data_IF_916907289571
#
_entry.id   IF_916907289571
#
_cell.length_a   1.000
_cell.length_b   1.000
_cell.length_c   1.000
_cell.angle_alpha   90.00
_cell.angle_beta   90.00
_cell.angle_gamma   90.00
#
_symmetry.space_group_name_H-M   'P 1'
#
loop_
_entity.id
_entity.type
_entity.pdbx_description
1 polymer ?
#
# COMPACT_ATOMS: atom_id res chain seq x y z
N UNK A 1 -0.44 11.95 3.40
CA UNK A 1 -0.79 12.75 2.56
C UNK A 1 0.75 12.99 2.01
N UNK A 2 1.47 13.56 2.50
CA UNK A 2 2.81 14.19 2.03
C UNK A 2 3.86 13.56 1.76
N UNK A 3 3.80 12.52 2.03
CA UNK A 3 4.50 11.36 1.53
C UNK A 3 4.23 10.30 -0.12
N UNK A 4 3.27 11.33 -0.48
CA UNK A 4 2.74 10.86 -1.95
C UNK A 4 2.43 9.49 -1.56
N UNK A 5 1.05 8.88 -1.20
CA UNK A 5 0.93 7.61 -0.91
C UNK A 5 -0.41 7.81 -1.70
N UNK A 6 -0.42 6.59 -2.10
CA UNK A 6 -1.68 6.50 -3.11
C UNK A 6 -2.84 5.33 -2.00
N UNK A 7 -3.99 5.94 -2.60
CA UNK A 7 -5.28 5.65 -1.90
C UNK A 7 -5.47 5.43 -0.77
N UNK A 8 -5.25 6.25 0.40
CA UNK A 8 -4.66 6.87 1.91
C UNK A 8 -6.61 6.27 2.39
N UNK A 9 -7.00 5.47 2.50
CA UNK A 9 -8.58 4.98 3.71
C UNK A 9 -8.17 4.12 4.79
N UNK A 10 -9.29 4.63 5.70
CA UNK A 10 -9.40 4.35 7.10
C UNK A 10 -10.97 3.14 7.23
N UNK A 11 -11.03 2.63 7.86
CA UNK A 11 -12.30 1.69 8.08
C UNK A 11 -12.22 1.26 9.75
N UNK A 12 -13.41 2.20 10.20
CA UNK A 12 -13.84 1.92 11.32
C UNK A 12 -14.41 0.30 11.65
N UNK A 13 -13.34 -0.59 12.80
CA UNK A 13 -13.49 -1.96 12.87
C UNK A 13 -13.83 -2.41 14.37
N UNK A 14 -14.52 -1.38 15.16
CA UNK A 14 -14.41 -2.11 16.56
C UNK A 14 -15.47 -2.25 16.56
N UNK A 15 -16.22 -2.62 16.00
CA UNK A 15 -17.46 -3.57 16.26
C UNK A 15 -17.58 -5.09 15.58
N UNK A 16 -16.21 -5.29 14.81
CA UNK A 16 -15.69 -6.70 14.21
C UNK A 16 -14.22 -6.62 14.74
N UNK A 17 -13.81 -6.28 15.16
CA UNK A 17 -12.62 -6.44 16.14
C UNK A 17 -12.85 -5.64 17.47
N UNK A 18 -12.22 -7.17 18.64
CA UNK A 18 -12.64 -6.78 19.63
C UNK A 18 -11.38 -5.63 20.66
N UNK A 19 -10.29 -5.04 20.16
CA UNK A 19 -9.13 -4.72 19.93
C UNK A 19 -8.78 -2.92 19.44
N UNK A 20 -8.73 -3.26 18.10
CA UNK A 20 -8.11 -2.67 17.54
C UNK A 20 -9.47 -1.60 17.04
N UNK A 21 -9.55 0.11 16.91
CA UNK A 21 -10.96 0.71 16.63
C UNK A 21 -10.56 1.06 15.06
N UNK A 22 -9.53 1.61 14.51
CA UNK A 22 -9.69 1.48 13.07
C UNK A 22 -8.45 0.84 12.54
N UNK A 23 -8.64 0.71 11.25
CA UNK A 23 -7.44 0.07 9.83
C UNK A 23 -7.45 0.86 8.87
N UNK A 24 -6.35 1.62 8.94
CA UNK A 24 -6.09 2.53 8.27
C UNK A 24 -4.89 1.74 6.38
N UNK A 25 -4.96 1.75 5.66
CA UNK A 25 -4.80 1.28 4.65
C UNK A 25 -3.51 2.23 3.23
N UNK A 26 -2.56 2.31 3.33
CA UNK A 26 -2.19 3.32 2.51
C UNK A 26 -1.21 2.50 1.29
N UNK A 27 -0.76 3.15 0.00
CA UNK A 27 0.25 1.95 -0.88
C UNK A 27 0.78 2.80 -1.46
N UNK A 28 1.83 2.78 -1.84
CA UNK A 28 2.71 3.24 -2.62
C UNK A 28 3.73 2.69 -4.23
N UNK A 29 4.23 3.47 -5.27
CA UNK A 29 4.84 2.50 -6.86
C UNK A 29 5.89 1.69 -6.04
N UNK A 30 7.08 1.96 -5.11
CA UNK A 30 7.80 1.17 -4.96
C UNK A 30 7.99 0.95 -3.21
N UNK A 31 9.29 0.20 -2.99
CA UNK A 31 9.24 0.12 -1.51
C UNK A 31 10.20 1.13 -0.88
N UNK A 32 10.79 1.91 -1.78
CA UNK A 32 11.37 3.11 -1.23
C UNK A 32 10.34 4.33 -1.02
N UNK A 33 9.15 4.46 -1.40
CA UNK A 33 7.96 5.19 -1.12
C UNK A 33 7.33 4.27 0.29
N UNK A 34 6.76 3.29 -0.16
CA UNK A 34 6.20 2.36 0.94
C UNK A 34 7.25 2.60 2.57
N UNK A 35 8.77 2.54 2.44
CA UNK A 35 9.28 2.46 3.73
C UNK A 35 9.55 4.11 4.18
N UNK A 36 9.59 5.38 2.98
CA UNK A 36 9.39 6.48 3.81
C UNK A 36 8.09 6.93 4.02
N UNK A 37 7.28 6.61 3.87
CA UNK A 37 5.64 6.44 4.38
C UNK A 37 5.61 5.98 5.61
N UNK A 38 5.94 4.75 5.51
CA UNK A 38 6.50 3.95 7.05
C UNK A 38 7.12 5.01 8.32
N UNK A 39 8.41 5.51 7.77
CA UNK A 39 9.32 5.55 8.70
C UNK A 39 8.17 7.42 8.88
N UNK A 40 7.45 8.11 8.09
CA UNK A 40 6.80 9.48 8.49
C UNK A 40 6.14 9.16 9.42
N UNK A 41 4.88 8.15 9.41
CA UNK A 41 3.83 7.49 10.14
C UNK A 41 4.67 7.29 11.84
N UNK A 42 5.61 6.78 11.92
CA UNK A 42 6.19 6.51 12.85
C UNK A 42 6.72 7.75 13.76
N UNK A 43 7.73 8.82 12.90
CA UNK A 43 8.21 9.93 13.35
C UNK A 43 7.05 10.52 13.89
N UNK A 44 5.96 10.63 13.14
CA UNK A 44 4.95 11.76 13.33
C UNK A 44 4.37 11.43 14.46
N UNK A 45 3.68 10.25 14.52
CA UNK A 45 3.11 9.68 15.81
C UNK A 45 4.60 9.57 16.86
N UNK A 46 5.16 9.18 17.06
CA UNK A 46 5.95 9.72 18.37
C UNK A 46 6.57 10.99 18.45
N UNK A 47 6.90 12.23 17.58
CA UNK A 47 6.49 13.69 17.85
C UNK A 47 5.82 14.23 18.30
N UNK A 48 4.57 13.92 17.66
CA UNK A 48 3.37 14.66 18.75
C UNK A 48 2.74 14.11 19.40
N UNK A 49 2.45 12.39 19.98
CA UNK A 49 2.06 12.29 20.66
C UNK A 49 2.71 11.00 21.64
N UNK A 50 4.32 10.99 21.57
CA UNK A 50 5.09 9.93 22.26
C UNK A 50 4.68 8.33 21.75
N UNK A 51 3.66 8.14 21.02
CA UNK A 51 3.38 7.15 20.49
C UNK A 51 4.47 5.86 19.52
N UNK A 52 4.48 4.88 20.15
CA UNK A 52 5.68 3.84 19.32
C UNK A 52 4.66 2.45 19.08
N UNK A 53 4.70 1.79 17.66
CA UNK A 53 4.04 1.15 17.18
C UNK A 53 4.24 0.03 18.49
N UNK A 54 3.14 -0.94 19.00
CA UNK A 54 3.23 -1.79 19.94
C UNK A 54 4.20 -3.22 19.13
N UNK A 55 3.79 -3.59 17.56
CA UNK A 55 4.64 -4.18 16.32
C UNK A 55 4.63 -3.97 15.41
N UNK A 56 5.85 -4.08 14.82
CA UNK A 56 6.06 -3.90 13.10
C UNK A 56 6.44 -5.00 12.80
N UNK A 57 5.65 -5.24 11.04
CA UNK A 57 5.71 -6.83 10.33
C UNK A 57 5.89 -6.20 9.32
N UNK A 58 6.34 -7.49 8.13
CA UNK A 58 6.45 -7.17 7.20
C UNK A 58 7.99 -6.43 6.49
N UNK A 59 8.59 -5.76 7.15
CA UNK A 59 9.79 -4.61 6.77
C UNK A 59 11.46 -5.14 5.97
N UNK A 60 10.81 -6.56 5.98
CA UNK A 60 12.29 -7.67 5.71
C UNK A 60 11.75 -7.58 3.77
N UNK A 61 10.63 -7.75 3.58
CA UNK A 61 10.43 -7.94 1.97
C UNK A 61 10.11 -6.80 1.44
N UNK A 62 9.70 -5.58 2.38
CA UNK A 62 9.66 -3.70 1.70
C UNK A 62 8.38 -3.77 0.94
N UNK A 63 7.69 -4.74 0.37
CA UNK A 63 6.64 -4.88 -0.04
C UNK A 63 5.54 -4.69 0.23
N UNK A 64 5.37 -4.95 1.78
CA UNK A 64 4.41 -4.26 2.72
C UNK A 64 4.62 -4.02 4.18
N UNK A 65 4.30 -3.47 5.12
CA UNK A 65 4.39 -2.98 6.22
C UNK A 65 3.49 -2.62 7.15
N UNK A 66 3.30 -3.43 8.07
CA UNK A 66 2.13 -3.28 8.95
C UNK A 66 2.74 -2.83 10.38
N UNK A 67 2.00 -1.50 10.61
CA UNK A 67 2.61 -1.15 11.92
C UNK A 67 1.28 -1.27 12.89
N UNK A 68 1.13 -1.75 14.17
CA UNK A 68 -0.13 -2.15 15.04
C UNK A 68 0.55 -1.02 16.40
N UNK A 69 -0.72 -0.32 16.48
CA UNK A 69 -0.36 0.84 17.71
C UNK A 69 -1.41 0.50 18.53
N UNK A 70 -2.01 -0.89 18.52
CA UNK A 70 -3.37 -1.71 19.65
C UNK A 70 -4.75 -0.76 18.93
N UNK A 71 -4.87 0.25 19.18
CA UNK A 71 -6.28 0.82 19.18
C UNK A 71 -6.08 1.25 17.34
N UNK A 72 -4.97 1.34 16.99
CA UNK A 72 -4.91 1.69 15.72
C UNK A 72 -3.86 0.84 14.62
N UNK A 73 -4.47 0.29 13.50
CA UNK A 73 -3.06 -0.60 12.66
C UNK A 73 -3.26 0.09 11.56
N UNK A 74 -2.07 0.12 10.96
CA UNK A 74 -1.67 0.85 9.39
C UNK A 74 -0.73 0.00 8.58
N UNK A 75 -1.56 0.13 7.70
CA UNK A 75 -1.12 -0.86 6.76
C UNK A 75 -0.83 -0.54 5.65
N UNK A 76 0.95 -0.61 5.19
CA UNK A 76 1.36 0.58 3.64
C UNK A 76 1.53 -1.00 2.91
N UNK A 77 1.43 -0.53 2.00
CA UNK A 77 1.81 -1.93 0.65
C UNK A 77 1.82 -1.46 -0.63
N UNK A 78 2.53 -2.21 -1.65
CA UNK A 78 2.61 -1.89 -3.02
C UNK A 78 1.63 -1.69 -3.88
N UNK A 79 1.57 -0.73 -4.60
CA UNK A 79 0.06 -0.72 -5.38
C UNK A 79 -0.43 -1.98 -6.30
N UNK A 80 0.36 -2.64 -6.52
CA UNK A 80 0.34 -3.70 -7.49
C UNK A 80 -0.29 -5.12 -6.68
N UNK A 81 0.47 -4.63 -5.12
CA UNK A 81 0.00 -6.02 -4.37
C UNK A 81 -1.44 -5.55 -3.44
N UNK A 82 -1.78 -4.41 -3.17
CA UNK A 82 -2.84 -4.14 -3.31
C UNK A 82 -4.05 -4.24 -4.06
N UNK A 83 -3.68 -4.14 -5.43
CA UNK A 83 -4.69 -4.40 -6.79
C UNK A 83 -4.84 -6.01 -6.49
N UNK A 84 -3.90 -6.46 -6.38
CA UNK A 84 -3.91 -8.09 -6.38
C UNK A 84 -4.43 -8.70 -5.47
N UNK A 85 -4.62 -8.04 -4.38
CA UNK A 85 -4.96 -8.96 -3.22
C UNK A 85 -6.69 -8.53 -2.46
N UNK A 86 -6.51 -7.05 -2.65
CA UNK A 86 -8.19 -6.42 -2.89
C UNK A 86 -8.27 -6.39 -1.00
N UNK A 87 -7.26 -6.13 -0.36
CA UNK A 87 -7.31 -6.14 1.19
C UNK A 87 -8.61 -5.31 1.76
N UNK A 88 -9.05 -4.39 0.86
CA UNK A 88 -9.97 -3.47 1.42
C UNK A 88 -11.43 -4.55 1.45
N UNK A 89 -11.38 -5.71 0.19
CA UNK A 89 -13.10 -6.62 0.63
C UNK A 89 -12.99 -7.12 2.12
N UNK A 90 -12.42 -7.02 2.78
CA UNK A 90 -12.24 -7.43 4.10
C UNK A 90 -13.11 -6.58 5.52
N UNK A 91 -13.00 -5.85 4.79
CA UNK A 91 -13.60 -4.42 6.25
C UNK A 91 -14.73 -3.97 5.14
N UNK A 92 -15.78 -4.58 3.84
CA UNK A 92 -16.63 -3.57 3.11
C UNK A 92 -17.66 -3.08 3.64
N UNK A 93 -17.93 -4.20 5.39
CA UNK A 93 -19.26 -4.31 5.47
C UNK A 93 -18.82 -2.96 7.19
N UNK A 94 -17.60 -2.61 7.17
CA UNK A 94 -17.11 -1.71 8.43
C UNK A 94 -17.14 -0.52 7.40
N UNK A 95 -18.22 0.88 8.42
CA UNK A 95 -17.82 2.05 8.11
C UNK A 95 -16.33 2.58 7.19
N UNK A 96 -16.29 3.53 6.62
CA UNK A 96 -15.14 4.08 6.01
C UNK A 96 -15.26 5.19 6.72
N UNK A 97 -13.91 5.95 7.52
CA UNK A 97 -14.11 6.63 8.50
C UNK A 97 -13.45 8.09 7.61
N UNK A 98 -13.93 8.95 7.93
CA UNK A 98 -13.67 10.39 7.26
C UNK A 98 -12.65 11.23 7.33
N UNK A 99 -11.65 11.38 6.28
CA UNK A 99 -10.60 11.58 5.95
C UNK A 99 -10.41 12.82 5.47
N UNK A 100 -9.50 13.57 5.70
CA UNK A 100 -9.22 14.86 4.70
C UNK A 100 -8.75 15.02 3.59
N UNK A 101 -9.68 16.00 2.88
CA UNK A 101 -9.63 15.75 1.69
C UNK A 101 -8.48 15.62 0.32
N UNK A 102 -6.79 16.20 0.94
CA UNK A 102 -5.62 15.57 0.56
C UNK A 102 -5.63 14.20 0.72
N UNK A 103 -6.21 13.09 1.34
CA UNK A 103 -6.10 11.54 1.65
C UNK A 103 -7.02 10.80 0.77
N UNK A 104 -8.48 11.36 0.45
CA UNK A 104 -9.37 11.28 -0.80
C UNK A 104 -9.08 11.76 -2.11
N UNK A 105 -7.97 12.76 -2.46
CA UNK A 105 -7.37 12.84 -3.52
C UNK A 105 -6.31 11.51 -4.08
N UNK A 106 -5.73 11.16 -3.07
CA UNK A 106 -5.17 9.55 -3.25
C UNK A 106 -6.20 8.56 -3.85
N UNK A 107 -7.16 8.24 -4.27
CA UNK A 107 -8.05 7.17 -4.64
C UNK A 107 -7.61 7.26 -5.96
N UNK A 108 -7.36 5.82 -6.40
CA UNK A 108 -7.48 5.03 -7.82
C UNK A 108 -5.92 5.51 -8.07
N UNK A 109 -5.23 5.43 -7.74
CA UNK A 109 -3.98 6.00 -7.56
C UNK A 109 -3.06 4.47 -8.02
N UNK A 110 -3.60 3.65 -6.74
CA UNK A 110 -2.64 2.66 -6.72
C UNK A 110 -3.23 1.49 -8.36
N UNK A 111 -4.30 1.69 -8.25
CA UNK A 111 -4.95 0.93 -9.86
C UNK A 111 -4.54 1.85 -11.48
N UNK A 112 -4.34 2.96 -11.10
CA UNK A 112 -3.64 3.75 -12.14
C UNK A 112 -2.07 3.06 -12.49
N UNK A 113 -1.66 3.31 -11.58
CA UNK A 113 0.13 2.60 -11.39
C UNK A 113 -0.17 1.18 -11.85
N UNK A 114 -0.66 0.46 -11.36
CA UNK A 114 -0.96 -1.17 -12.04
C UNK A 114 -0.87 -1.43 -13.31
N UNK A 115 -2.02 -0.51 -13.61
CA UNK A 115 -2.46 -0.67 -14.82
C UNK A 115 -0.86 0.35 -15.81
N UNK A 116 -0.12 1.29 -15.59
CA UNK A 116 0.98 1.61 -16.14
C UNK A 116 1.82 0.42 -16.38
N UNK A 117 2.14 -0.04 -15.04
CA UNK A 117 2.97 -1.20 -14.83
C UNK A 117 2.99 -2.28 -15.90
N UNK A 118 1.72 -2.54 -15.50
CA UNK A 118 1.09 -3.83 -16.82
C UNK A 118 1.16 -3.52 -18.31
N UNK A 119 1.06 -2.29 -18.85
CA UNK A 119 1.44 -1.62 -20.14
C UNK A 119 2.55 -1.81 -20.82
N UNK A 120 3.92 -1.84 -19.15
CA UNK A 120 5.15 -1.38 -19.72
C UNK A 120 5.41 -3.36 -20.31
N UNK A 121 5.10 -3.52 -19.38
CA UNK A 121 5.46 -5.38 -19.82
C UNK A 121 5.24 -5.99 -20.64
N UNK A 122 4.07 -5.61 -21.34
CA UNK A 122 3.52 -5.85 -23.08
C UNK A 122 4.22 -5.32 -23.76
N UNK A 123 5.45 -4.43 -23.75
CA UNK A 123 6.23 -3.94 -24.78
C UNK A 123 7.97 -4.48 -24.92
N UNK A 124 7.95 -5.97 -24.54
CA UNK A 124 8.91 -7.31 -24.36
C UNK A 124 9.04 -7.19 -26.04
N UNK A 125 10.70 -6.91 -26.55
CA UNK A 125 10.64 -7.60 -27.72
C UNK A 125 10.25 -8.93 -28.33
N UNK A 126 9.16 -9.26 -29.02
CA UNK A 126 9.65 -10.57 -29.82
C UNK A 126 10.92 -11.28 -29.86
N UNK A 127 11.01 -12.24 -29.51
CA UNK A 127 12.28 -13.22 -30.01
C UNK A 127 12.58 -12.95 -31.55
N UNK A 128 13.85 -12.89 -31.78
CA UNK A 128 14.19 -12.14 -33.30
C UNK A 128 14.19 -13.60 -34.02
N UNK A 129 13.23 -13.66 -35.18
CA UNK A 129 13.02 -14.89 -35.60
C UNK A 129 14.05 -15.87 -36.24
N UNK A 130 14.24 -16.86 -35.68
CA UNK A 130 14.96 -18.04 -35.94
C UNK A 130 15.11 -17.43 -37.69
N UNK A 131 16.55 -17.22 -38.04
CA UNK A 131 16.50 -17.79 -39.92
C UNK A 131 18.68 -17.39 -39.48
N UNK A 132 19.75 -18.16 -40.27
CA UNK A 132 19.42 -19.80 -41.06
C UNK A 132 20.14 -20.22 -40.64
N UNK A 133 20.58 -21.57 -40.62
CA UNK A 133 20.13 -22.27 -41.71
C UNK A 133 21.15 -22.16 -42.89
N UNK A 134 22.46 -21.95 -42.99
CA UNK A 134 23.59 -22.89 -43.83
C UNK A 134 24.55 -23.06 -43.30
N UNK A 135 24.32 -24.92 -43.62
CA UNK A 135 25.74 -25.72 -43.94
C UNK A 135 26.24 -25.65 -44.99
N UNK A 136 27.57 -24.95 -44.69
CA UNK A 136 28.88 -25.52 -45.74
C UNK A 136 29.87 -24.87 -45.09
#
# INVERSE_FOLDING_TARGET
ADKLAHDIVAYDVSDVLAITDAFLLASAPNDRQVKGIVDEIEERLNKELDAKPARREGERDGRWVLLDYVDIVVHVQHSEERVFYALERLWKDCPELELPEEAKATRGKAAEHANAVAAGDEQLPEPADELDGELR
#
